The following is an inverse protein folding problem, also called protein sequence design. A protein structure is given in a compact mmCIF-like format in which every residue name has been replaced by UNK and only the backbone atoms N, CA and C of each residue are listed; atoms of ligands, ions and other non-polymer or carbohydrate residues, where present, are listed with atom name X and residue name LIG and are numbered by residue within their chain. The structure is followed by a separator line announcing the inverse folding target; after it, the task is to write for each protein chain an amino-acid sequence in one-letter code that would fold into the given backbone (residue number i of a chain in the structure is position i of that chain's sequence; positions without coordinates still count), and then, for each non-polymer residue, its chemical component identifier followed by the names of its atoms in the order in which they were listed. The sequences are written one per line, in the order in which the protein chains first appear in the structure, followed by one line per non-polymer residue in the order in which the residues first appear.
data_IF_817763873407
#
_entry.id   IF_817763873407
#
_cell.length_a   1.000
_cell.length_b   1.000
_cell.length_c   1.000
_cell.angle_alpha   90.00
_cell.angle_beta   90.00
_cell.angle_gamma   90.00
#
_symmetry.space_group_name_H-M   'P 1'
#
loop_
_entity.id
_entity.type
_entity.pdbx_description
1 polymer ?
#
# COMPACT_ATOMS: atom_id res chain seq x y z
N UNK A 1 -6.84 19.56 2.46
CA UNK A 1 -7.94 21.23 1.65
C UNK A 1 -7.68 21.10 0.54
N UNK A 2 -6.84 20.68 -0.02
CA UNK A 2 -5.75 20.34 -1.47
C UNK A 2 -6.19 19.34 -1.91
N UNK A 3 -6.82 17.97 -1.36
CA UNK A 3 -6.30 16.88 -1.88
C UNK A 3 -7.30 16.65 -2.42
N UNK A 4 -9.05 16.74 -1.72
CA UNK A 4 -10.29 15.98 -2.50
C UNK A 4 -10.20 16.67 -4.09
N UNK A 5 -10.08 17.97 -4.12
CA UNK A 5 -9.88 18.81 -5.58
C UNK A 5 -9.36 18.39 -6.57
N UNK A 6 -7.64 17.85 -5.91
CA UNK A 6 -6.45 17.35 -6.91
C UNK A 6 -7.40 15.57 -7.16
N UNK A 7 -7.93 14.96 -6.31
CA UNK A 7 -8.18 13.79 -6.67
C UNK A 7 -9.35 13.87 -8.07
N UNK A 8 -10.89 14.47 -7.80
CA UNK A 8 -11.33 15.11 -8.38
C UNK A 8 -11.10 15.37 -9.84
N UNK A 9 -10.03 16.13 -10.23
CA UNK A 9 -9.44 16.36 -11.20
C UNK A 9 -8.39 15.37 -11.90
N UNK A 10 -8.23 14.46 -11.27
CA UNK A 10 -7.53 13.26 -11.75
C UNK A 10 -8.66 12.33 -12.05
N UNK A 11 -9.65 12.46 -11.85
CA UNK A 11 -10.26 10.88 -12.09
C UNK A 11 -10.91 10.79 -13.95
N UNK A 12 -10.81 10.37 -14.49
CA UNK A 12 -11.07 9.64 -15.56
C UNK A 12 -12.56 10.57 -15.79
N UNK A 13 -12.97 10.74 -17.07
CA UNK A 13 -13.64 10.96 -18.01
C UNK A 13 -15.22 10.31 -17.27
N UNK A 14 -14.98 8.47 -17.72
CA UNK A 14 -16.08 7.76 -17.10
C UNK A 14 -16.03 7.81 -15.48
N UNK A 15 -15.50 7.97 -14.45
CA UNK A 15 -15.37 7.11 -13.13
C UNK A 15 -16.45 8.55 -12.51
N UNK A 16 -15.31 9.82 -13.22
CA UNK A 16 -16.42 11.02 -12.69
C UNK A 16 -18.14 10.92 -13.35
N UNK A 17 -18.21 10.41 -14.37
CA UNK A 17 -19.93 10.32 -15.15
C UNK A 17 -20.22 9.38 -14.20
N UNK A 18 -19.59 8.25 -13.92
CA UNK A 18 -19.95 7.39 -13.37
C UNK A 18 -20.71 7.40 -11.48
N UNK A 19 -19.89 8.17 -11.19
CA UNK A 19 -19.96 8.93 -9.97
C UNK A 19 -20.92 10.21 -9.72
N UNK A 20 -21.27 10.61 -10.92
CA UNK A 20 -21.73 11.86 -11.01
C UNK A 20 -23.49 10.84 -11.01
N UNK A 21 -23.58 10.06 -11.73
CA UNK A 21 -24.81 9.87 -12.13
C UNK A 21 -25.63 8.98 -10.88
N UNK A 22 -24.53 8.65 -10.04
CA UNK A 22 -24.80 7.47 -9.07
C UNK A 22 -25.17 8.42 -7.63
N UNK A 23 -24.74 9.98 -7.87
CA UNK A 23 -25.14 11.06 -6.79
C UNK A 23 -26.64 11.48 -6.78
N UNK A 24 -26.93 11.34 -8.50
CA UNK A 24 -28.39 12.15 -8.89
C UNK A 24 -29.50 11.14 -8.46
N UNK A 25 -28.51 9.54 -9.32
CA UNK A 25 -29.86 8.08 -8.87
C UNK A 25 -30.55 8.18 -7.50
N UNK A 26 -28.73 8.88 -6.51
CA UNK A 26 -29.54 8.53 -5.14
C UNK A 26 -30.12 9.43 -4.55
N UNK A 27 -30.57 10.71 -5.20
CA UNK A 27 -31.26 12.29 -4.76
C UNK A 27 -30.16 12.76 -4.18
N UNK A 28 -28.83 12.93 -4.51
CA UNK A 28 -28.01 13.40 -3.77
C UNK A 28 -27.31 14.79 -4.36
N UNK A 29 -28.21 16.07 -4.87
CA UNK A 29 -28.23 16.78 -5.83
C UNK A 29 -27.30 17.84 -5.48
N UNK A 30 -27.17 17.93 -4.18
CA UNK A 30 -25.74 19.14 -3.58
C UNK A 30 -24.53 18.43 -3.45
N UNK A 31 -24.62 16.69 -3.19
CA UNK A 31 -22.86 16.55 -3.66
C UNK A 31 -22.43 16.29 -4.84
N UNK A 32 -23.93 16.36 -6.22
CA UNK A 32 -23.21 16.13 -7.66
C UNK A 32 -22.98 17.52 -7.94
N UNK A 33 -23.62 18.73 -7.71
CA UNK A 33 -23.31 19.70 -7.67
C UNK A 33 -22.11 20.20 -7.54
N UNK A 34 -21.59 20.13 -6.06
CA UNK A 34 -20.13 20.35 -5.50
C UNK A 34 -18.99 19.56 -6.31
N UNK A 35 -19.38 18.19 -6.13
CA UNK A 35 -18.49 17.29 -7.61
C UNK A 35 -18.12 17.90 -8.51
N UNK A 36 -19.12 18.49 -9.63
CA UNK A 36 -19.46 19.42 -11.07
C UNK A 36 -18.52 20.39 -10.49
N UNK A 37 -18.90 21.02 -9.60
CA UNK A 37 -17.98 22.70 -9.29
C UNK A 37 -16.51 22.71 -9.09
N UNK A 38 -16.37 21.32 -8.42
CA UNK A 38 -14.73 21.12 -7.84
C UNK A 38 -14.19 20.67 -9.45
N UNK A 39 -14.90 20.06 -10.20
CA UNK A 39 -13.67 19.29 -11.45
C UNK A 39 -13.83 20.91 -12.53
N UNK A 40 -15.13 21.44 -12.57
CA UNK A 40 -15.53 21.99 -14.14
C UNK A 40 -14.98 23.40 -13.97
N UNK A 41 -15.27 24.14 -12.81
CA UNK A 41 -15.19 25.24 -12.17
C UNK A 41 -14.23 25.83 -10.99
N UNK A 42 -13.50 26.50 -11.47
CA UNK A 42 -12.19 27.11 -10.35
C UNK A 42 -13.08 28.35 -9.01
N UNK A 43 -14.26 27.94 -8.83
CA UNK A 43 -15.02 28.36 -7.69
C UNK A 43 -14.39 28.68 -6.78
N UNK A 44 -14.12 30.30 -5.42
CA UNK A 44 -13.85 29.38 -4.24
C UNK A 44 -15.05 28.88 -3.33
N UNK A 45 -14.59 28.14 -2.40
CA UNK A 45 -15.34 27.30 -1.79
C UNK A 45 -16.61 28.42 -0.76
N UNK A 46 -16.14 29.72 -0.85
CA UNK A 46 -16.98 30.70 -0.45
C UNK A 46 -18.28 30.78 -1.39
N UNK A 47 -17.89 31.22 -2.56
CA UNK A 47 -19.00 30.95 -3.80
C UNK A 47 -19.94 29.75 -4.09
N UNK A 48 -18.72 28.82 -3.85
CA UNK A 48 -19.74 26.86 -4.04
C UNK A 48 -20.84 26.91 -2.89
N UNK A 49 -20.52 27.64 -1.50
CA UNK A 49 -21.49 27.53 -0.35
C UNK A 49 -22.49 28.02 -0.57
N UNK A 50 -22.14 29.75 -1.21
CA UNK A 50 -23.23 30.37 -1.75
C UNK A 50 -24.39 29.89 -2.69
N UNK A 51 -23.67 29.37 -3.77
CA UNK A 51 -24.69 28.53 -4.68
C UNK A 51 -25.87 27.34 -4.30
N UNK A 52 -24.91 26.73 -3.14
CA UNK A 52 -25.86 25.65 -2.51
C UNK A 52 -26.02 26.41 -1.62
N UNK A 53 -26.47 26.80 -1.29
CA UNK A 53 -27.50 27.39 0.04
C UNK A 53 -26.83 26.63 1.26
N UNK A 54 -26.01 26.80 1.69
CA UNK A 54 -25.30 25.76 2.67
C UNK A 54 -24.16 26.83 3.72
N UNK A 55 -24.59 26.21 5.46
CA UNK A 55 -23.48 26.84 5.95
C UNK A 55 -22.12 26.31 5.75
N UNK A 56 -21.65 26.65 6.29
CA UNK A 56 -19.59 26.31 6.83
C UNK A 56 -19.89 24.55 7.52
N UNK A 57 -20.98 24.44 7.97
CA UNK A 57 -20.74 23.00 8.69
C UNK A 57 -21.21 21.81 7.99
N UNK A 58 -22.28 22.10 6.41
CA UNK A 58 -23.18 21.69 6.14
C UNK A 58 -22.46 21.22 4.74
N UNK A 59 -21.44 22.27 4.43
CA UNK A 59 -20.28 22.49 3.22
C UNK A 59 -19.43 21.30 3.83
N UNK A 60 -18.86 21.21 4.92
CA UNK A 60 -17.59 20.48 5.35
C UNK A 60 -17.92 18.89 5.54
N UNK A 61 -19.37 18.71 6.40
CA UNK A 61 -19.87 17.45 6.28
C UNK A 61 -20.68 17.03 4.76
N UNK A 62 -20.63 17.67 3.77
CA UNK A 62 -21.35 17.24 2.15
C UNK A 62 -20.03 17.39 1.72
N UNK A 63 -18.79 18.06 1.87
CA UNK A 63 -17.41 17.73 1.57
C UNK A 63 -16.79 16.02 1.73
N UNK A 64 -17.03 15.94 3.06
CA UNK A 64 -16.65 14.44 3.66
C UNK A 64 -17.56 13.62 2.98
N UNK A 65 -18.54 13.77 2.69
CA UNK A 65 -19.37 12.31 2.62
C UNK A 65 -19.07 12.02 1.06
N UNK A 66 -19.04 13.15 0.04
CA UNK A 66 -18.30 13.11 -1.04
C UNK A 66 -16.96 12.46 -1.19
N UNK A 67 -16.06 12.82 -0.54
CA UNK A 67 -14.42 12.06 -0.34
C UNK A 67 -15.04 10.48 -0.27
N UNK A 68 -15.52 9.81 0.71
CA UNK A 68 -16.41 8.81 1.22
C UNK A 68 -16.87 8.29 0.12
N UNK A 69 -17.56 8.79 -0.59
CA UNK A 69 -17.95 8.22 -1.97
C UNK A 69 -17.42 8.20 -2.79
N UNK A 70 -16.59 9.04 -3.05
CA UNK A 70 -15.72 8.62 -4.26
C UNK A 70 -14.16 7.75 -3.95
N UNK A 71 -13.84 7.61 -2.95
CA UNK A 71 -13.13 6.51 -2.10
C UNK A 71 -13.65 5.08 -2.14
N UNK A 72 -15.03 5.09 -1.76
CA UNK A 72 -15.68 3.87 -1.94
C UNK A 72 -16.08 3.51 -3.16
N UNK A 73 -16.26 4.57 -4.49
CA UNK A 73 -16.20 4.02 -5.47
C UNK A 73 -15.06 4.04 -6.28
N UNK A 74 -13.49 4.26 -6.19
CA UNK A 74 -12.61 3.85 -6.41
C UNK A 74 -12.00 2.65 -5.74
N UNK A 75 -12.23 1.92 -4.54
CA UNK A 75 -12.06 1.03 -4.20
C UNK A 75 -12.72 0.18 -5.13
N UNK A 76 -14.38 0.30 -5.09
CA UNK A 76 -14.83 -1.14 -5.86
C UNK A 76 -14.48 -1.18 -7.46
N UNK A 77 -13.96 0.19 -7.93
CA UNK A 77 -13.02 -0.18 -9.22
C UNK A 77 -11.83 -0.84 -9.19
N UNK A 78 -11.08 -0.72 -7.99
CA UNK A 78 -9.97 -1.53 -7.50
C UNK A 78 -10.38 -2.52 -7.75
N UNK A 79 -11.30 -3.58 -6.83
CA UNK A 79 -11.93 -4.47 -6.96
C UNK A 79 -12.27 -5.38 -8.15
N UNK A 80 -12.81 -4.72 -8.87
CA UNK A 80 -13.02 -5.44 -10.54
C UNK A 80 -12.56 -6.25 -10.73
N UNK A 81 -11.19 -5.43 -11.18
CA UNK A 81 -10.11 -5.81 -12.33
C UNK A 81 -9.60 -7.52 -11.39
N UNK A 82 -9.02 -6.77 -10.45
CA UNK A 82 -8.08 -7.90 -9.41
C UNK A 82 -8.93 -9.00 -8.90
N UNK A 83 -10.30 -9.03 -8.69
CA UNK A 83 -10.94 -9.98 -8.48
C UNK A 83 -11.37 -10.96 -9.27
N UNK A 84 -11.64 -10.39 -10.72
CA UNK A 84 -11.20 -11.03 -11.69
C UNK A 84 -10.10 -11.87 -12.41
N UNK A 85 -9.05 -11.72 -11.83
CA UNK A 85 -8.37 -11.78 -12.04
C UNK A 85 -7.30 -13.00 -10.57
N UNK A 86 -8.37 -13.18 -9.73
CA UNK A 86 -8.36 -13.70 -8.83
C UNK A 86 -9.29 -15.16 -9.11
N UNK A 87 -10.16 -15.06 -9.53
CA UNK A 87 -11.03 -15.69 -10.19
C UNK A 87 -10.61 -16.71 -11.15
N UNK A 88 -9.98 -15.78 -11.85
CA UNK A 88 -9.48 -16.71 -13.15
C UNK A 88 -8.35 -17.78 -12.70
N UNK A 89 -7.57 -17.12 -11.67
CA UNK A 89 -6.41 -17.73 -10.70
C UNK A 89 -6.99 -18.66 -10.16
N UNK A 90 -7.91 -19.02 -9.48
CA UNK A 90 -8.79 -20.25 -8.66
C UNK A 90 -9.06 -20.87 -9.73
N UNK A 91 -9.75 -20.54 -10.81
CA UNK A 91 -10.26 -21.62 -12.17
C UNK A 91 -9.17 -22.48 -13.07
N UNK A 92 -7.55 -22.13 -12.37
CA UNK A 92 -7.08 -22.62 -13.64
C UNK A 92 -7.00 -24.20 -13.48
N UNK A 93 -7.25 -25.06 -12.51
CA UNK A 93 -7.83 -26.72 -12.65
C UNK A 93 -8.27 -27.09 -13.66
N UNK A 94 -9.74 -26.33 -13.32
CA UNK A 94 -10.80 -26.59 -14.35
C UNK A 94 -9.94 -26.04 -16.28
N UNK A 95 -9.64 -25.11 -16.12
CA UNK A 95 -9.06 -24.88 -17.42
C UNK A 95 -7.80 -26.17 -17.89
N UNK A 96 -7.07 -26.73 -16.88
CA UNK A 96 -5.81 -27.45 -17.64
C UNK A 96 -6.85 -28.60 -18.04
N UNK A 97 -7.83 -28.97 -16.83
CA UNK A 97 -8.64 -30.43 -17.20
C UNK A 97 -9.47 -30.43 -18.18
N UNK A 98 -10.05 -28.93 -18.82
CA UNK A 98 -11.15 -29.25 -19.71
C UNK A 98 -11.01 -28.54 -21.02
N UNK A 99 -9.80 -27.55 -21.02
CA UNK A 99 -9.31 -27.26 -22.55
C UNK A 99 -8.57 -28.31 -23.25
N UNK A 100 -7.58 -27.81 -24.52
CA UNK A 100 -6.93 -27.83 -25.15
C UNK A 100 -5.68 -27.92 -24.47
N UNK A 101 -4.69 -28.08 -24.38
CA UNK A 101 -2.94 -27.83 -24.04
C UNK A 101 -2.25 -26.56 -24.43
N UNK A 102 -2.36 -26.67 -25.59
CA UNK A 102 -2.15 -25.42 -26.58
C UNK A 102 -3.11 -23.97 -25.74
N UNK A 103 -4.12 -24.35 -25.43
CA UNK A 103 -5.13 -23.08 -25.60
C UNK A 103 -4.76 -23.02 -23.75
N UNK A 104 -4.74 -23.47 -22.89
CA UNK A 104 -4.55 -23.30 -21.69
C UNK A 104 -2.92 -22.90 -21.31
N UNK A 105 -2.04 -22.68 -22.12
CA UNK A 105 -0.59 -22.50 -22.18
C UNK A 105 -0.98 -21.34 -22.17
N UNK A 106 -1.36 -21.08 -23.39
CA UNK A 106 -1.83 -19.29 -23.76
C UNK A 106 -2.65 -18.32 -23.07
N UNK A 107 -3.64 -19.00 -22.42
CA UNK A 107 -4.30 -18.14 -21.41
C UNK A 107 -3.56 -17.69 -20.25
N UNK A 108 -2.59 -19.45 -19.86
CA UNK A 108 -1.76 -18.89 -18.56
C UNK A 108 -0.81 -17.98 -18.63
N UNK A 109 -0.02 -17.52 -20.23
CA UNK A 109 0.99 -16.93 -20.50
C UNK A 109 0.42 -15.32 -20.02
N UNK A 110 -1.06 -15.65 -21.05
CA UNK A 110 -2.14 -13.92 -20.66
C UNK A 110 -2.08 -13.81 -19.17
N UNK A 111 -2.37 -14.71 -18.21
CA UNK A 111 -2.32 -14.39 -16.66
C UNK A 111 -1.39 -14.06 -16.09
N UNK A 112 0.07 -14.86 -16.46
CA UNK A 112 1.03 -14.40 -16.01
C UNK A 112 1.76 -12.83 -16.42
N UNK A 113 1.18 -12.25 -17.36
CA UNK A 113 1.26 -10.56 -17.75
C UNK A 113 0.52 -10.29 -17.03
N UNK A 114 -1.16 -10.24 -16.72
CA UNK A 114 -1.92 -9.64 -16.13
C UNK A 114 -1.12 -9.69 -14.32
N UNK A 115 -1.26 -10.48 -13.69
CA UNK A 115 -0.52 -10.89 -12.81
C UNK A 115 0.61 -10.00 -12.25
N UNK A 116 1.46 -9.97 -13.53
CA UNK A 116 3.04 -8.91 -13.65
C UNK A 116 2.71 -7.42 -12.91
N UNK A 117 1.53 -7.62 -14.18
CA UNK A 117 0.97 -6.04 -14.22
C UNK A 117 0.04 -5.47 -13.16
N UNK A 118 -0.30 -6.34 -12.51
CA UNK A 118 -0.90 -5.83 -11.07
C UNK A 118 -0.21 -6.39 -9.86
N UNK A 119 1.16 -6.58 -10.02
CA UNK A 119 1.95 -7.36 -8.76
C UNK A 119 1.64 -8.00 -7.65
N UNK A 120 0.36 -9.37 -8.39
CA UNK A 120 0.14 -10.23 -7.66
C UNK A 120 0.81 -11.28 -7.52
N UNK A 121 1.89 -11.56 -6.55
CA UNK A 121 2.53 -12.20 -6.56
C UNK A 121 2.73 -13.67 -5.81
N UNK A 122 1.42 -13.95 -5.01
CA UNK A 122 1.22 -14.93 -4.83
C UNK A 122 0.68 -15.86 -5.72
N UNK A 123 -0.24 -15.10 -6.37
CA UNK A 123 -1.21 -15.66 -7.43
C UNK A 123 0.08 -15.71 -8.47
N UNK A 124 0.83 -15.19 -9.00
CA UNK A 124 1.86 -15.43 -10.17
C UNK A 124 2.76 -17.30 -9.50
N UNK A 125 3.07 -17.49 -8.15
CA UNK A 125 3.37 -19.14 -7.86
C UNK A 125 2.45 -19.86 -8.51
N UNK A 126 1.18 -19.88 -8.26
CA UNK A 126 0.65 -20.68 -8.99
C UNK A 126 0.36 -20.98 -10.39
N UNK A 127 0.66 -19.99 -10.96
CA UNK A 127 0.70 -19.65 -12.29
C UNK A 127 1.76 -20.30 -13.33
N UNK A 128 3.58 -20.09 -12.50
CA UNK A 128 4.26 -20.57 -12.88
C UNK A 128 4.55 -21.91 -11.96
N UNK A 129 4.04 -22.54 -11.32
CA UNK A 129 3.75 -24.34 -10.78
C UNK A 129 3.30 -24.77 -11.97
N UNK A 130 2.15 -24.09 -12.26
CA UNK A 130 1.34 -24.66 -13.44
C UNK A 130 1.87 -24.95 -14.70
N UNK A 131 2.21 -23.77 -15.05
CA UNK A 131 3.24 -23.68 -16.78
C UNK A 131 4.49 -24.51 -16.51
N UNK A 132 5.35 -24.62 -15.77
CA UNK A 132 6.55 -25.60 -15.27
C UNK A 132 5.40 -27.09 -15.41
N UNK A 133 4.64 -27.56 -15.14
CA UNK A 133 3.77 -28.86 -15.26
C UNK A 133 3.43 -29.18 -16.43
N UNK A 134 2.59 -27.77 -17.45
CA UNK A 134 2.96 -27.95 -18.66
C UNK A 134 3.44 -28.62 -19.28
N UNK A 135 4.68 -27.74 -19.09
CA UNK A 135 5.60 -27.82 -20.07
C UNK A 135 6.74 -28.91 -19.85
N UNK A 136 6.26 -30.01 -19.02
CA UNK A 136 7.64 -31.28 -18.46
C UNK A 136 8.47 -31.86 -19.79
N UNK A 137 7.88 -32.07 -20.83
CA UNK A 137 8.63 -32.30 -21.61
C UNK A 137 8.93 -31.71 -23.31
N UNK A 138 9.26 -29.99 -22.77
CA UNK A 138 9.10 -29.17 -23.62
C UNK A 138 10.68 -28.23 -22.97
N UNK A 139 11.84 -27.52 -23.80
CA UNK A 139 12.39 -27.04 -23.02
C UNK A 139 11.95 -25.88 -22.12
N UNK A 140 11.02 -25.41 -22.43
CA UNK A 140 10.11 -24.32 -21.74
C UNK A 140 10.35 -24.88 -19.97
N UNK A 141 10.14 -26.10 -19.93
CA UNK A 141 10.32 -26.73 -18.94
C UNK A 141 11.47 -26.04 -17.71
N UNK A 142 12.73 -26.16 -17.92
CA UNK A 142 13.63 -25.35 -17.26
C UNK A 142 13.05 -24.03 -16.62
N UNK A 143 12.84 -23.08 -18.11
CA UNK A 143 12.67 -21.57 -17.63
C UNK A 143 11.48 -21.39 -16.65
N UNK A 144 10.44 -21.89 -16.46
CA UNK A 144 9.34 -22.16 -15.85
C UNK A 144 9.87 -22.38 -14.31
N UNK A 145 10.47 -23.89 -13.94
CA UNK A 145 11.17 -24.16 -13.34
C UNK A 145 12.08 -23.36 -12.60
N UNK A 146 12.34 -22.55 -13.15
CA UNK A 146 13.83 -21.06 -12.64
C UNK A 146 12.69 -19.91 -11.86
N UNK A 147 11.80 -19.35 -12.74
CA UNK A 147 11.21 -18.50 -12.51
C UNK A 147 10.12 -19.40 -11.30
N UNK A 148 9.51 -20.31 -10.99
CA UNK A 148 9.12 -20.85 -10.21
C UNK A 148 10.00 -21.07 -9.02
N UNK A 149 10.97 -21.63 -8.67
CA UNK A 149 11.64 -21.65 -7.40
C UNK A 149 12.60 -20.10 -7.23
N UNK A 150 12.84 -19.09 -7.88
CA UNK A 150 12.85 -17.97 -7.70
C UNK A 150 11.60 -16.96 -6.88
N UNK A 151 10.35 -17.27 -7.63
CA UNK A 151 9.75 -17.06 -6.66
C UNK A 151 8.58 -17.55 -5.54
N UNK A 152 8.72 -18.45 -5.24
CA UNK A 152 9.01 -19.13 -3.93
C UNK A 152 9.98 -18.78 -2.81
N UNK A 153 11.43 -18.93 -3.60
CA UNK A 153 12.42 -18.20 -2.29
C UNK A 153 12.15 -16.67 -2.38
N UNK A 154 11.88 -15.63 -2.83
CA UNK A 154 11.05 -14.51 -2.78
C UNK A 154 9.71 -14.71 -1.65
N UNK A 155 9.14 -15.35 -1.84
CA UNK A 155 7.82 -15.32 -0.87
C UNK A 155 8.14 -15.58 0.39
N UNK A 156 9.21 -16.68 0.27
CA UNK A 156 10.02 -17.31 2.09
C UNK A 156 10.45 -15.71 2.44
N UNK A 157 11.46 -14.70 1.61
CA UNK A 157 11.72 -13.86 2.09
C UNK A 157 11.40 -12.89 2.44
N UNK A 158 10.12 -12.61 1.90
CA UNK A 158 8.97 -11.60 2.29
C UNK A 158 8.00 -12.24 3.47
N UNK A 159 7.99 -13.29 3.87
CA UNK A 159 7.15 -13.78 5.09
C UNK A 159 7.90 -13.54 6.09
N UNK A 160 9.59 -13.92 5.77
CA UNK A 160 10.37 -14.19 6.85
C UNK A 160 10.60 -12.44 7.39
N UNK A 161 10.87 -11.31 6.46
CA UNK A 161 11.00 -9.90 6.80
C UNK A 161 9.71 -9.85 7.29
N UNK A 162 8.33 -10.14 7.04
CA UNK A 162 7.25 -9.84 7.98
C UNK A 162 7.20 -10.24 9.33
N UNK A 163 7.39 -11.53 9.25
CA UNK A 163 7.89 -11.97 11.05
C UNK A 163 8.86 -11.36 11.31
N UNK A 164 9.98 -11.10 10.86
CA UNK A 164 11.01 -10.12 11.68
C UNK A 164 10.40 -8.74 12.04
N UNK A 165 9.81 -8.39 11.54
CA UNK A 165 9.10 -7.00 11.97
C UNK A 165 8.64 -6.91 12.92
N UNK A 166 7.45 -7.60 13.08
CA UNK A 166 6.77 -8.28 14.04
C UNK A 166 6.95 -8.55 15.29
N UNK A 167 7.98 -9.48 15.36
CA UNK A 167 8.28 -9.63 16.39
C UNK A 167 10.18 -8.58 16.69
N UNK A 168 10.68 -7.64 16.07
CA UNK A 168 11.26 -6.48 16.56
C UNK A 168 10.47 -5.63 17.05
N UNK A 169 9.01 -5.59 16.30
CA UNK A 169 8.07 -4.18 17.71
C UNK A 169 7.91 -4.79 19.25
N UNK A 170 7.73 -6.75 18.93
CA UNK A 170 7.04 -7.12 20.42
C UNK A 170 8.58 -6.59 21.29
N UNK A 171 9.51 -6.92 21.03
CA UNK A 171 10.89 -7.22 21.79
C UNK A 171 11.38 -6.01 21.98
N UNK A 172 10.92 -4.75 21.00
CA UNK A 172 10.65 -3.29 21.42
C UNK A 172 10.16 -2.70 22.84
N UNK A 173 8.71 -3.07 22.40
CA UNK A 173 7.60 -3.21 23.95
C UNK A 173 8.21 -3.51 25.04
N UNK A 174 9.22 -4.76 24.74
CA UNK A 174 9.82 -5.34 26.37
C UNK A 174 10.76 -4.68 26.78
N UNK A 175 11.61 -3.97 25.58
CA UNK A 175 12.65 -3.09 25.78
C UNK A 175 12.03 -1.75 26.40
N UNK A 176 11.40 -0.86 25.90
CA UNK A 176 10.43 -0.09 26.41
C UNK A 176 9.61 0.09 27.39
N UNK A 177 9.85 -0.78 28.24
CA UNK A 177 9.40 -0.74 29.44
C UNK A 177 10.53 -1.43 30.86
N UNK A 178 11.67 -2.36 30.38
CA UNK A 178 12.55 -2.80 31.02
C UNK A 178 13.77 -2.21 30.20
N UNK A 179 14.09 -1.56 29.74
CA UNK A 179 15.38 -0.29 29.75
C UNK A 179 17.07 -1.58 29.76
N UNK A 180 16.32 -2.99 29.42
CA UNK A 180 17.89 -3.74 29.44
C UNK A 180 18.43 -3.97 28.54
N UNK A 181 20.07 -2.91 28.56
CA UNK A 181 20.47 -3.68 27.62
C UNK A 181 21.15 -4.66 26.29
N UNK A 182 20.22 -5.63 27.41
CA UNK A 182 20.43 -7.53 26.47
C UNK A 182 19.38 -6.98 25.55
N UNK A 183 18.06 -6.91 25.86
CA UNK A 183 16.96 -6.39 24.88
C UNK A 183 17.45 -5.45 23.61
N UNK A 184 18.38 -4.23 24.06
CA UNK A 184 18.91 -3.31 23.16
C UNK A 184 19.82 -4.32 22.13
N UNK A 185 20.73 -4.97 23.05
CA UNK A 185 21.55 -5.85 21.94
C UNK A 185 20.73 -6.71 20.51
N UNK A 186 19.57 -7.17 21.29
CA UNK A 186 18.92 -8.29 20.54
C UNK A 186 17.95 -7.00 19.57
N UNK A 187 17.20 -6.17 20.09
CA UNK A 187 16.89 -5.42 18.80
C UNK A 187 17.89 -4.68 17.46
N UNK A 188 19.36 -4.91 17.81
CA UNK A 188 20.14 -4.76 16.58
C UNK A 188 20.83 -5.68 15.96
N UNK A 189 20.42 -6.88 16.18
CA UNK A 189 20.87 -8.48 16.02
C UNK A 189 19.61 -8.42 14.77
N UNK A 190 18.19 -7.96 15.60
CA UNK A 190 17.11 -7.99 14.62
C UNK A 190 17.68 -7.38 13.10
N UNK A 191 17.59 -5.58 13.61
CA UNK A 191 17.81 -5.05 12.62
C UNK A 191 18.89 -5.48 11.24
N UNK A 192 20.13 -5.84 11.94
CA UNK A 192 21.27 -6.74 11.00
C UNK A 192 20.51 -7.82 10.02
N UNK A 193 19.88 -8.96 10.67
CA UNK A 193 18.91 -9.73 10.45
C UNK A 193 17.93 -9.57 9.18
N UNK A 194 17.33 -8.36 8.96
CA UNK A 194 16.32 -7.55 8.61
C UNK A 194 17.28 -7.05 7.46
N UNK A 195 18.30 -6.62 7.42
CA UNK A 195 19.53 -5.90 6.55
C UNK A 195 19.34 -7.40 5.58
N UNK A 196 19.70 -8.31 6.41
CA UNK A 196 20.72 -9.71 5.94
C UNK A 196 19.66 -10.10 4.69
N UNK A 197 18.03 -10.40 5.22
CA UNK A 197 17.30 -10.54 4.46
C UNK A 197 16.78 -10.25 3.09
N UNK A 198 16.62 -8.64 3.55
CA UNK A 198 15.76 -8.03 2.19
C UNK A 198 17.28 -8.02 1.26
N UNK A 199 18.48 -7.95 1.41
CA UNK A 199 19.51 -7.98 0.62
C UNK A 199 19.64 -9.31 -0.33
N UNK A 200 18.74 -10.45 0.04
CA UNK A 200 18.99 -11.24 -1.18
C UNK A 200 18.30 -10.63 -2.45
N UNK A 201 17.20 -10.45 -2.43
CA UNK A 201 16.08 -9.96 -3.92
C UNK A 201 16.08 -8.12 -3.71
N UNK A 202 16.35 -7.78 -4.57
CA UNK A 202 15.83 -6.60 -5.04
C UNK A 202 14.44 -6.11 -5.41
N UNK A 203 13.46 -6.04 -4.13
CA UNK A 203 11.81 -5.96 -4.58
C UNK A 203 11.80 -4.57 -3.52
N UNK A 204 10.36 -3.85 -3.82
CA UNK A 204 10.20 -2.86 -3.20
C UNK A 204 9.46 -3.15 -2.12
N UNK A 205 9.04 -4.56 -2.35
CA UNK A 205 8.11 -4.97 -0.85
C UNK A 205 9.19 -4.86 0.32
N UNK A 206 10.30 -5.69 0.03
CA UNK A 206 11.32 -5.98 1.11
C UNK A 206 12.10 -4.75 1.22
N UNK A 207 12.12 -3.67 0.46
CA UNK A 207 12.40 -2.80 0.94
C UNK A 207 11.63 -2.07 1.59
N UNK A 208 10.64 -1.70 1.99
CA UNK A 208 8.98 -1.27 2.49
C UNK A 208 9.36 -1.63 3.63
N UNK A 209 9.10 -2.55 4.58
CA UNK A 209 9.58 -3.35 5.37
C UNK A 209 11.09 -3.35 6.15
N UNK A 210 11.88 -3.82 5.33
CA UNK A 210 13.30 -3.29 6.19
C UNK A 210 13.57 -1.73 6.27
N UNK A 211 13.25 -0.88 5.63
CA UNK A 211 13.10 0.92 5.77
C UNK A 211 11.85 1.03 7.11
N UNK A 212 10.74 0.41 6.75
CA UNK A 212 10.03 0.43 8.55
C UNK A 212 10.97 0.34 9.34
N UNK A 213 11.71 -0.75 9.51
CA UNK A 213 12.66 -1.26 10.62
C UNK A 213 13.47 -0.04 10.87
N UNK A 214 13.83 -0.10 9.73
CA UNK A 214 15.19 0.66 10.11
C UNK A 214 14.80 2.23 9.93
N UNK A 215 14.36 2.86 10.23
CA UNK A 215 14.27 3.98 10.25
C UNK A 215 13.34 4.02 11.91
N UNK A 216 12.46 3.13 12.12
CA UNK A 216 12.06 3.61 13.56
C UNK A 216 13.19 2.76 14.49
N UNK A 217 14.56 2.07 14.32
CA UNK A 217 15.35 1.52 15.25
C UNK A 217 16.29 2.70 14.87
N UNK A 218 16.38 3.31 14.23
CA UNK A 218 17.23 4.92 13.73
C UNK A 218 16.79 5.97 14.93
N UNK A 219 15.47 5.87 14.96
CA UNK A 219 14.87 6.63 15.94
C UNK A 219 14.67 6.56 16.79
N UNK A 220 14.63 5.82 17.64
CA UNK A 220 13.86 4.53 18.66
C UNK A 220 14.88 3.90 19.66
N UNK A 221 16.49 3.47 18.94
CA UNK A 221 17.33 2.88 19.31
C UNK A 221 18.31 3.61 19.56
N UNK A 222 18.83 3.99 18.30
CA UNK A 222 20.12 4.81 18.00
C UNK A 222 19.57 6.36 18.35
N UNK A 223 21.12 6.73 17.29
CA UNK A 223 21.04 8.27 18.03
C UNK A 223 20.71 9.22 16.35
N UNK A 224 19.69 8.80 15.95
CA UNK A 224 19.28 9.10 14.55
C UNK A 224 20.20 9.27 13.19
N UNK A 225 20.19 9.95 12.50
CA UNK A 225 21.34 10.45 11.73
C UNK A 225 22.57 11.00 12.32
N UNK A 226 22.47 10.48 13.52
CA UNK A 226 24.07 10.23 13.86
C UNK A 226 24.74 8.87 14.05
N UNK A 227 24.18 7.83 14.06
CA UNK A 227 24.51 6.84 13.94
C UNK A 227 25.28 6.51 12.65
N UNK A 228 26.75 6.52 12.68
CA UNK A 228 27.27 6.05 11.42
C UNK A 228 27.21 4.95 11.00
N UNK A 229 25.73 4.47 10.23
CA UNK A 229 25.59 2.97 9.84
C UNK A 229 25.57 2.87 8.52
N UNK A 230 26.13 3.93 8.05
CA UNK A 230 26.08 3.81 6.11
C UNK A 230 25.25 4.21 5.35
N UNK A 231 24.30 4.34 6.02
CA UNK A 231 22.32 3.94 5.56
C UNK A 231 22.32 4.65 4.63
N UNK A 232 21.37 5.34 3.80
CA UNK A 232 21.00 6.39 3.01
C UNK A 232 20.20 7.32 4.24
N UNK A 233 20.34 8.81 4.23
CA UNK A 233 19.24 9.33 5.35
C UNK A 233 18.09 8.92 5.28
N UNK A 234 17.31 9.54 6.19
CA UNK A 234 15.69 8.51 6.46
C UNK A 234 15.13 9.84 5.64
N UNK A 235 15.10 11.04 5.34
CA UNK A 235 14.27 11.99 4.28
C UNK A 235 14.59 11.41 3.12
N UNK A 236 15.86 11.01 2.33
CA UNK A 236 15.70 10.00 1.02
C UNK A 236 15.33 8.89 1.05
N UNK A 237 15.11 8.19 2.10
CA UNK A 237 14.10 6.86 2.23
C UNK A 237 12.58 7.05 2.20
N UNK A 238 12.46 7.98 2.97
CA UNK A 238 10.79 8.10 3.27
C UNK A 238 10.34 9.22 2.04
N UNK A 239 11.29 9.43 0.69
CA UNK A 239 10.92 10.15 -0.47
C UNK A 239 10.38 8.65 -1.28
N UNK A 240 11.41 7.93 -1.38
CA UNK A 240 11.40 6.72 -2.28
C UNK A 240 10.78 5.79 -2.09
N UNK A 241 10.35 5.92 -0.73
CA UNK A 241 8.61 4.92 -0.40
C UNK A 241 7.46 5.63 -0.65
N UNK A 242 7.57 6.83 -0.72
CA UNK A 242 6.51 7.65 -1.15
C UNK A 242 6.23 7.45 -2.87
N UNK A 243 7.30 7.28 -3.42
CA UNK A 243 7.43 7.09 -4.92
C UNK A 243 6.55 5.42 -5.21
N UNK A 244 7.37 4.60 -4.57
CA UNK A 244 6.76 3.24 -4.01
C UNK A 244 5.26 3.04 -4.50
N UNK A 245 4.84 3.89 -2.90
CA UNK A 245 2.96 3.99 -2.39
C UNK A 245 2.73 4.56 -4.06
N UNK A 246 3.04 5.39 -4.24
CA UNK A 246 2.37 5.91 -5.77
C UNK A 246 2.24 5.28 -7.19
N UNK A 247 3.66 4.35 -7.17
CA UNK A 247 3.48 3.75 -8.50
C UNK A 247 2.65 2.20 -7.94
N UNK A 248 2.55 1.85 -7.25
CA UNK A 248 2.24 0.93 -6.80
C UNK A 248 1.21 1.30 -5.57
N UNK A 249 -0.11 2.34 -6.03
CA UNK A 249 -1.17 2.61 -4.98
C UNK A 249 -2.12 1.33 -5.40
N UNK A 250 -2.65 0.38 -5.82
CA UNK A 250 -3.50 -0.46 -5.84
C UNK A 250 -3.19 -1.54 -4.81
N UNK A 251 -1.81 -1.51 -4.35
CA UNK A 251 -1.75 -2.36 -3.40
C UNK A 251 -2.25 -2.21 -2.06
N UNK A 252 -2.92 -3.16 -1.53
CA UNK A 252 -3.91 -3.05 -0.31
C UNK A 252 -2.81 -2.66 1.12
N UNK A 253 -1.59 -3.77 1.06
CA UNK A 253 -0.83 -3.90 2.30
C UNK A 253 -0.07 -2.13 2.19
N UNK A 254 0.38 -1.66 0.81
CA UNK A 254 0.60 0.35 1.02
C UNK A 254 0.07 1.10 1.74
N UNK A 255 -1.41 0.91 0.98
CA UNK A 255 -2.58 1.35 1.56
C UNK A 255 -2.45 1.52 2.91
N UNK A 256 -2.46 0.24 3.83
CA UNK A 256 -2.11 0.56 5.14
C UNK A 256 -0.80 1.20 6.08
N UNK A 257 0.09 0.54 5.20
CA UNK A 257 1.46 0.67 5.84
C UNK A 257 2.02 2.29 5.57
N UNK A 258 1.07 2.98 4.72
CA UNK A 258 1.12 4.62 4.23
C UNK A 258 1.02 4.80 5.89
N UNK A 259 0.26 4.54 6.29
CA UNK A 259 -0.29 5.57 8.04
C UNK A 259 0.85 5.21 8.77
N UNK A 260 1.54 3.95 8.63
CA UNK A 260 2.97 3.95 9.63
C UNK A 260 3.84 5.28 8.56
N UNK A 261 3.76 4.80 7.91
CA UNK A 261 5.20 5.94 7.20
C UNK A 261 4.85 7.42 7.43
N UNK A 262 3.63 7.66 7.75
CA UNK A 262 2.95 9.04 8.09
C UNK A 262 3.59 8.99 9.79
N UNK A 263 3.07 8.18 10.40
CA UNK A 263 3.79 8.34 11.67
C UNK A 263 5.24 8.80 12.01
N UNK A 264 5.77 7.80 11.06
CA UNK A 264 7.36 7.64 11.47
C UNK A 264 7.74 9.20 11.14
N UNK A 265 7.43 10.09 9.84
CA UNK A 265 7.70 11.09 9.06
C UNK A 265 7.28 12.04 10.55
N UNK A 266 6.34 11.95 11.07
CA UNK A 266 5.83 12.72 12.46
C UNK A 266 6.92 12.13 13.25
N UNK A 267 7.11 11.19 14.06
CA UNK A 267 8.70 11.20 14.90
C UNK A 267 10.00 11.54 14.47
N UNK A 268 10.27 11.29 13.21
CA UNK A 268 11.48 12.16 12.50
C UNK A 268 11.19 13.82 12.67
N UNK A 269 10.04 14.09 12.45
CA UNK A 269 10.21 15.82 12.34
C UNK A 269 10.27 16.11 14.04
N UNK A 270 9.81 15.61 14.83
CA UNK A 270 9.87 15.75 16.51
C UNK A 270 11.18 15.45 16.74
N UNK A 271 11.86 14.12 16.43
CA UNK A 271 13.35 13.64 17.09
C UNK A 271 14.26 14.93 16.14
N UNK A 272 13.98 15.76 15.37
CA UNK A 272 14.66 16.94 14.75
C UNK A 272 14.12 18.22 15.32
N UNK A 273 13.52 18.45 16.29
CA UNK A 273 12.76 19.79 16.62
C UNK A 273 11.94 20.45 15.42
N UNK A 274 11.59 19.79 14.43
CA UNK A 274 11.26 20.69 13.37
C UNK A 274 9.96 20.83 13.44
N UNK A 275 9.45 21.16 14.40
CA UNK A 275 7.45 21.17 14.90
C UNK A 275 6.71 21.55 13.73
N UNK A 276 7.25 22.92 12.82
CA UNK A 276 5.73 22.94 11.86
C UNK A 276 5.85 21.66 10.40
N UNK A 277 6.50 20.68 10.82
CA UNK A 277 6.63 19.93 9.78
C UNK A 277 6.12 18.96 10.52
N UNK A 278 5.91 18.92 11.60
CA UNK A 278 5.73 17.47 12.43
C UNK A 278 4.07 18.03 12.73
N UNK A 279 3.61 19.17 13.30
CA UNK A 279 2.20 19.47 13.22
C UNK A 279 1.18 19.16 11.95
N UNK A 280 1.76 19.21 10.93
CA UNK A 280 0.78 18.61 9.59
C UNK A 280 0.47 17.14 9.82
N UNK A 281 1.97 16.12 10.20
CA UNK A 281 1.52 14.74 10.15
C UNK A 281 1.04 14.59 11.28
N UNK A 282 0.79 15.05 12.77
CA UNK A 282 0.18 15.02 13.84
C UNK A 282 -1.08 14.96 13.45
N UNK A 283 -1.52 15.98 12.22
CA UNK A 283 -3.46 15.68 12.02
C UNK A 283 -3.80 14.28 11.63
N UNK A 284 -2.56 14.28 10.67
CA UNK A 284 -2.93 13.34 9.71
C UNK A 284 -3.17 11.60 10.30
N UNK A 285 -1.99 11.45 11.43
CA UNK A 285 -1.72 10.48 11.78
C UNK A 285 -3.42 9.92 12.79
N UNK A 286 -2.95 11.54 14.10
CA UNK A 286 -3.92 11.33 15.15
C UNK A 286 -5.66 11.25 14.70
N UNK A 287 -5.85 11.45 13.68
CA UNK A 287 -7.06 11.29 12.98
C UNK A 287 -7.30 10.26 12.66
N UNK A 288 -6.46 9.27 12.31
CA UNK A 288 -6.44 7.88 11.95
C UNK A 288 -6.10 6.86 12.68
N UNK A 289 -5.61 7.75 13.91
CA UNK A 289 -4.82 6.64 15.34
C UNK A 289 -5.70 5.43 15.80
N UNK A 290 -7.49 5.64 15.59
CA UNK A 290 -8.48 4.88 15.88
C UNK A 290 -8.13 3.79 15.37
N UNK A 291 -8.23 3.98 14.17
CA UNK A 291 -8.53 2.41 13.13
C UNK A 291 -6.76 1.89 13.22
N UNK A 292 -5.93 2.84 13.37
CA UNK A 292 -4.52 1.89 13.26
C UNK A 292 -4.92 1.11 14.69
N UNK A 293 -5.03 1.50 16.03
CA UNK A 293 -5.47 0.85 16.81
C UNK A 293 -6.25 -0.55 16.89
N UNK A 294 -7.34 -0.11 16.27
CA UNK A 294 -8.15 -1.41 15.85
C UNK A 294 -8.24 -2.08 15.43
N UNK A 295 -7.46 -1.91 13.62
CA UNK A 295 -8.01 -2.42 12.78
C UNK A 295 -7.04 -3.32 12.30
N UNK A 296 -5.84 -3.32 13.21
CA UNK A 296 -4.53 -3.79 12.91
C UNK A 296 -4.08 -5.62 13.79
N UNK A 297 -5.10 -5.78 14.03
CA UNK A 297 -5.29 -7.55 14.61
C UNK A 297 -4.48 -8.83 14.49
N UNK A 298 -3.25 -8.28 13.38
CA UNK A 298 -2.77 -9.40 13.23
C UNK A 298 -0.93 -8.67 13.78
N UNK A 299 -0.90 -7.29 14.73
CA UNK A 299 0.50 -7.02 14.97
C UNK A 299 -0.04 -6.11 16.42
N UNK A 300 -1.17 -6.34 16.87
CA UNK A 300 -1.71 -5.90 18.39
C UNK A 300 -2.30 -7.24 18.84
#
# INVERSE_FOLDING_TARGET
MAKLKHIIKQLSLSDYESIHESLIESNADKSAYLLRSMREKQLSDSKIMSELDVNTNAYYTLRSRLNQKIEEYLLQQMENPRTDLLKKVANINEIIFTKKRAISIATLKKLEKELLDYDLSNELTIVYKTLKKLHLNTPEHFHYSQLYNKHVAYMLAVDKAEDLLAEYFKKFGEYSLSGDETDKFGLNLMATEMDNVCNLYNSHRLYVYQNCLSIFHRLFIEDGEKANDGKEPIEDILENIEKIFDNYYLDSIYFHLKLVFEYLRLEYYNHYKVFRKAEKYFEEVNEQTSSLLSNYGLYT
#
